data_IF_684588247366
#
_entry.id   IF_684588247366
#
_cell.length_a   1.000
_cell.length_b   1.000
_cell.length_c   1.000
_cell.angle_alpha   90.00
_cell.angle_beta   90.00
_cell.angle_gamma   90.00
#
_symmetry.space_group_name_H-M   'P 1'
#
loop_
_entity.id
_entity.type
_entity.pdbx_description
1 polymer ?
#
# COMPACT_ATOMS: atom_id res chain seq x y z
N UNK A 1 20.43 -3.57 2.54
CA UNK A 1 19.79 -3.92 1.75
C UNK A 1 18.94 -3.40 2.26
N UNK A 2 17.39 -3.30 3.46
CA UNK A 2 16.82 -2.48 4.12
C UNK A 2 16.95 -0.91 4.31
N UNK A 3 18.41 -0.56 4.95
CA UNK A 3 18.99 0.62 5.28
C UNK A 3 18.17 1.80 4.49
N UNK A 4 18.06 1.26 3.35
CA UNK A 4 17.61 2.60 2.47
C UNK A 4 16.05 3.14 3.03
N UNK A 5 15.56 2.16 3.15
CA UNK A 5 14.10 2.40 3.29
C UNK A 5 14.37 2.64 5.11
N UNK A 6 14.37 1.80 5.69
CA UNK A 6 15.05 2.57 7.35
C UNK A 6 15.38 4.02 7.53
N UNK A 7 16.13 4.52 6.66
CA UNK A 7 16.83 5.94 6.82
C UNK A 7 15.16 6.88 6.79
N UNK A 8 14.29 6.70 5.80
CA UNK A 8 13.28 7.27 4.91
C UNK A 8 11.82 7.46 5.99
N UNK A 9 12.30 6.89 7.25
CA UNK A 9 10.91 7.11 8.34
C UNK A 9 11.90 7.79 9.84
N UNK A 10 11.53 9.05 9.82
CA UNK A 10 11.60 9.74 11.05
C UNK A 10 11.44 9.00 12.54
N UNK A 11 10.51 8.31 12.58
CA UNK A 11 9.93 7.70 13.44
C UNK A 11 10.47 6.45 14.24
N UNK A 12 11.68 5.89 12.95
CA UNK A 12 12.82 4.47 13.06
C UNK A 12 13.40 4.58 13.44
N UNK A 13 13.78 4.30 14.75
CA UNK A 13 15.50 4.93 15.10
C UNK A 13 16.48 3.49 14.94
N UNK A 14 16.00 2.06 14.08
CA UNK A 14 16.67 1.76 13.05
C UNK A 14 17.03 1.96 12.25
N UNK A 15 18.52 1.47 12.29
CA UNK A 15 19.40 1.89 10.93
C UNK A 15 19.37 0.39 10.07
N UNK A 16 19.24 -0.41 10.46
CA UNK A 16 20.04 -1.90 10.13
C UNK A 16 18.97 -2.85 10.72
N UNK A 17 18.63 -4.00 9.98
CA UNK A 17 18.18 -5.35 10.59
C UNK A 17 19.27 -6.52 9.46
N UNK A 18 18.93 -7.18 10.35
CA UNK A 18 19.46 -9.10 9.58
C UNK A 18 18.60 -9.74 8.64
N UNK A 19 17.37 -9.46 8.41
CA UNK A 19 16.57 -10.51 8.01
C UNK A 19 15.22 -9.57 7.68
N UNK A 20 14.16 -10.21 6.59
CA UNK A 20 13.23 -9.41 6.36
C UNK A 20 11.87 -9.70 7.43
N UNK A 21 11.90 -10.58 8.50
CA UNK A 21 11.10 -10.91 9.48
C UNK A 21 11.23 -10.20 10.41
N UNK A 22 12.35 -9.48 10.73
CA UNK A 22 12.75 -7.98 11.63
C UNK A 22 12.94 -7.06 10.97
N UNK A 23 12.53 -6.43 9.84
CA UNK A 23 12.42 -5.30 8.92
C UNK A 23 10.98 -5.79 9.10
N UNK A 24 10.43 -6.49 9.24
CA UNK A 24 9.05 -6.14 9.50
C UNK A 24 8.60 -6.01 10.59
N UNK A 25 8.88 -6.69 11.77
CA UNK A 25 9.15 -6.10 13.22
C UNK A 25 9.35 -4.39 13.24
N UNK A 26 10.26 -3.92 13.02
CA UNK A 26 10.93 -2.85 12.91
C UNK A 26 9.80 -1.97 12.23
N UNK A 27 9.48 -1.86 11.05
CA UNK A 27 8.79 -1.28 9.97
C UNK A 27 7.04 -1.25 10.55
N UNK A 28 6.18 -2.21 11.53
CA UNK A 28 5.82 -2.67 11.34
C UNK A 28 4.44 -0.98 11.98
N UNK A 29 3.34 -0.96 11.47
CA UNK A 29 2.58 0.23 11.67
C UNK A 29 3.43 1.85 11.35
N UNK A 30 4.35 2.27 10.81
CA UNK A 30 5.00 2.98 10.40
C UNK A 30 4.87 3.24 9.11
N UNK A 31 4.98 4.44 8.92
CA UNK A 31 4.78 5.34 7.40
C UNK A 31 6.19 5.94 6.82
N UNK A 32 6.86 5.13 5.53
CA UNK A 32 8.48 5.68 5.26
C UNK A 32 7.83 6.42 3.66
N UNK A 33 9.07 6.74 3.19
CA UNK A 33 8.70 7.82 2.57
C UNK A 33 8.02 9.19 2.19
N UNK A 34 8.20 9.57 3.34
CA UNK A 34 7.34 10.71 3.07
C UNK A 34 5.54 10.58 3.10
N UNK A 35 5.67 9.69 3.50
CA UNK A 35 3.96 8.98 3.73
C UNK A 35 3.43 7.88 2.77
N UNK A 36 4.23 7.80 1.78
CA UNK A 36 4.14 6.54 0.27
C UNK A 36 3.71 5.93 0.42
N UNK A 37 4.72 5.09 1.54
CA UNK A 37 4.35 3.64 1.74
C UNK A 37 4.29 3.36 3.55
N UNK A 38 3.24 2.65 3.88
CA UNK A 38 2.95 1.96 5.54
C UNK A 38 2.91 0.63 5.44
N UNK A 39 3.94 0.08 6.02
CA UNK A 39 4.34 -1.55 6.62
C UNK A 39 2.76 -1.58 7.40
N UNK A 40 2.00 -2.98 7.33
CA UNK A 40 1.09 -3.57 7.85
C UNK A 40 1.67 -3.57 9.60
N UNK A 41 0.68 -3.59 10.82
CA UNK A 41 1.05 -4.15 12.19
C UNK A 41 1.05 -5.89 11.52
N UNK A 42 1.78 -6.40 12.49
CA UNK A 42 1.54 -8.32 12.29
C UNK A 42 0.07 -8.54 12.58
N UNK A 43 -0.81 -8.19 13.62
CA UNK A 43 -1.79 -8.03 14.40
C UNK A 43 -2.85 -8.03 12.97
N UNK A 44 -2.64 -7.65 12.46
CA UNK A 44 -3.70 -6.24 11.10
C UNK A 44 -3.54 -7.36 10.42
N UNK A 45 -2.82 -8.07 9.82
CA UNK A 45 -2.37 -9.00 8.58
C UNK A 45 -4.04 -9.55 7.95
N UNK A 46 -4.15 -10.52 9.39
CA UNK A 46 -5.42 -11.30 9.36
C UNK A 46 -6.83 -10.79 8.77
N UNK A 47 -7.06 -9.29 9.78
CA UNK A 47 -8.08 -8.79 9.14
C UNK A 47 -8.16 -8.11 7.84
N UNK A 48 -7.01 -7.68 6.91
CA UNK A 48 -6.71 -7.21 6.19
C UNK A 48 -7.18 -8.81 5.04
N UNK A 49 -6.24 -10.11 5.26
CA UNK A 49 -6.94 -11.08 4.26
C UNK A 49 -8.47 -11.54 4.69
N UNK A 50 -9.03 -10.79 5.78
CA UNK A 50 -10.49 -11.32 5.91
C UNK A 50 -11.06 -10.38 4.91
N UNK A 51 -10.45 -8.85 5.24
CA UNK A 51 -11.48 -7.92 3.96
C UNK A 51 -11.34 -8.06 2.20
N UNK A 52 -10.11 -8.65 2.19
CA UNK A 52 -9.68 -9.18 0.78
C UNK A 52 -10.51 -10.15 0.39
N UNK A 53 -10.89 -11.28 1.46
CA UNK A 53 -11.57 -12.12 0.71
C UNK A 53 -13.03 -12.00 0.52
N UNK A 54 -13.45 -11.19 1.13
CA UNK A 54 -14.52 -10.31 0.97
C UNK A 54 -14.89 -9.56 -0.28
N UNK A 55 -13.95 -8.58 -0.72
CA UNK A 55 -13.89 -8.03 -1.92
C UNK A 55 -13.81 -8.98 -3.26
N UNK A 56 -13.14 -9.79 -3.08
CA UNK A 56 -12.50 -11.45 -4.00
C UNK A 56 -12.87 -12.65 -3.94
N UNK A 57 -13.97 -13.28 -3.47
CA UNK A 57 -14.38 -14.31 -2.93
C UNK A 57 -14.00 -15.62 -3.66
N UNK A 58 -13.68 -15.49 -5.22
CA UNK A 58 -13.14 -16.64 -5.90
C UNK A 58 -11.84 -17.08 -5.94
N UNK A 59 -11.03 -15.59 -4.97
CA UNK A 59 -9.36 -16.45 -4.81
C UNK A 59 -9.18 -17.02 -3.64
N UNK A 60 -8.45 -18.24 -4.02
CA UNK A 60 -8.16 -19.11 -3.32
C UNK A 60 -7.09 -19.41 -1.95
N UNK A 61 -6.22 -18.21 -2.32
CA UNK A 61 -4.99 -18.11 -2.36
C UNK A 61 -4.84 -17.45 -1.02
N UNK A 62 -4.01 -17.59 0.44
CA UNK A 62 -3.59 -17.25 1.43
C UNK A 62 -2.50 -16.19 0.58
N UNK A 63 -3.00 -14.88 0.88
CA UNK A 63 -2.13 -13.43 0.76
C UNK A 63 -1.26 -13.14 1.81
N UNK A 64 -0.06 -13.06 1.63
CA UNK A 64 1.01 -12.43 2.68
C UNK A 64 1.24 -10.98 2.59
N UNK A 65 0.02 -10.43 2.96
CA UNK A 65 -0.05 -8.89 3.20
C UNK A 65 0.91 -7.98 3.78
N UNK A 66 1.79 -6.83 3.73
CA UNK A 66 2.90 -6.16 4.18
C UNK A 66 2.79 -5.08 4.01
N UNK A 67 1.98 -4.48 3.76
CA UNK A 67 1.84 -3.08 3.25
C UNK A 67 0.91 -2.48 2.44
N UNK A 68 0.71 -1.08 2.92
CA UNK A 68 0.12 -0.05 1.61
C UNK A 68 0.94 1.07 1.43
N UNK A 69 0.20 1.57 0.09
CA UNK A 69 0.85 2.93 0.00
C UNK A 69 -0.69 4.24 0.21
N UNK A 70 0.04 5.61 -0.25
CA UNK A 70 -0.48 6.50 0.41
C UNK A 70 -2.21 6.07 -0.70
N UNK A 71 -1.82 5.63 -1.87
CA UNK A 71 -3.61 5.64 -2.33
C UNK A 71 -4.46 4.63 -1.84
N UNK A 72 -3.88 3.91 -0.91
CA UNK A 72 -4.55 2.47 -0.48
C UNK A 72 -4.42 1.33 -0.92
N UNK A 73 -3.35 1.19 -2.22
CA UNK A 73 -2.99 0.00 -2.78
C UNK A 73 -2.51 -1.15 -1.90
N UNK A 74 -3.06 -2.38 -1.73
CA UNK A 74 -2.11 -3.23 -1.02
C UNK A 74 -1.34 -4.26 -1.62
N UNK A 75 -0.22 -4.65 -1.32
CA UNK A 75 0.49 -4.87 -1.00
C UNK A 75 1.17 -6.54 -0.65
N UNK A 76 1.07 -7.07 -1.41
CA UNK A 76 1.67 -8.90 -0.67
C UNK A 76 2.57 -9.53 -1.56
N UNK A 77 3.14 -10.36 -0.80
CA UNK A 77 3.96 -11.70 -1.66
C UNK A 77 3.34 -12.49 -1.84
N UNK A 78 3.46 -13.08 -3.40
CA UNK A 78 2.90 -14.05 -3.89
C UNK A 78 3.75 -15.36 -3.62
N UNK A 79 3.14 -16.50 -2.62
CA UNK A 79 3.84 -17.52 -2.58
C UNK A 79 3.86 -18.17 -3.78
N UNK A 80 3.86 -18.08 -4.88
CA UNK A 80 3.66 -19.39 -6.15
C UNK A 80 5.37 -18.49 -6.73
N UNK A 81 5.92 -17.32 -7.18
CA UNK A 81 6.79 -16.94 -7.63
C UNK A 81 7.66 -16.04 -6.28
N UNK A 82 7.61 -15.67 -5.34
CA UNK A 82 7.87 -15.23 -4.42
C UNK A 82 8.34 -13.57 -5.00
N UNK A 83 7.38 -12.89 -5.78
CA UNK A 83 7.37 -12.16 -6.01
C UNK A 83 6.26 -10.74 -5.63
N UNK A 84 6.59 -9.81 -5.12
CA UNK A 84 5.98 -8.54 -4.84
C UNK A 84 4.62 -8.50 -5.99
N UNK A 85 3.07 -8.23 -5.77
CA UNK A 85 2.16 -7.93 -6.19
C UNK A 85 1.99 -7.43 -5.05
N UNK A 86 0.62 -6.31 -6.28
CA UNK A 86 -0.15 -5.27 -5.82
C UNK A 86 -1.70 -5.40 -6.50
N UNK A 87 -2.36 -4.92 -5.69
CA UNK A 87 -3.70 -4.88 -5.68
C UNK A 87 -4.64 -3.41 -5.36
N UNK A 88 -5.22 -2.99 -6.58
CA UNK A 88 -5.68 -1.26 -6.49
C UNK A 88 -7.12 -1.21 -6.54
N UNK A 89 -7.45 -0.96 -5.55
CA UNK A 89 -9.16 -0.33 -4.95
C UNK A 89 -9.87 0.48 -6.38
N UNK A 90 -8.82 1.39 -7.14
CA UNK A 90 -9.90 2.09 -7.91
C UNK A 90 -10.32 1.21 -9.20
N UNK A 91 -9.70 0.53 -9.65
CA UNK A 91 -9.99 -1.31 -10.64
C UNK A 91 -10.44 -2.39 -10.47
N UNK A 92 -10.16 -2.54 -9.19
CA UNK A 92 -9.99 -3.83 -8.28
C UNK A 92 -9.33 -5.30 -9.41
N UNK A 93 -7.82 -4.22 -9.93
CA UNK A 93 -7.05 -5.52 -10.39
C UNK A 93 -6.02 -5.74 -9.59
N UNK A 94 -5.24 -7.03 -10.19
CA UNK A 94 -3.51 -7.31 -9.83
C UNK A 94 -2.73 -6.93 -10.64
N UNK A 95 -1.66 -6.61 -9.99
CA UNK A 95 -0.32 -5.98 -10.86
C UNK A 95 0.62 -6.74 -10.41
N UNK A 96 1.85 -7.30 -10.78
CA UNK A 96 2.57 -7.78 -10.67
C UNK A 96 4.24 -6.79 -10.82
N UNK A 97 4.51 -6.93 -9.93
CA UNK A 97 6.32 -6.07 -9.83
C UNK A 97 7.11 -7.10 -10.56
N UNK A 98 7.17 -8.35 -10.36
CA UNK A 98 8.51 -9.41 -10.96
C UNK A 98 9.44 -9.43 -10.53
N UNK A 99 9.35 -8.74 -8.98
CA UNK A 99 10.44 -8.48 -7.88
C UNK A 99 10.42 -9.07 -6.88
N UNK A 100 11.27 -9.47 -6.29
CA UNK A 100 11.28 -10.16 -5.02
C UNK A 100 11.00 -8.92 -3.56
N UNK A 101 10.59 -9.42 -2.54
CA UNK A 101 10.25 -8.28 -1.48
C UNK A 101 11.51 -7.57 -1.47
N UNK A 102 12.97 -7.67 -1.41
CA UNK A 102 13.66 -6.77 -1.18
C UNK A 102 14.35 -6.01 -2.02
N UNK A 103 14.47 -6.44 -3.48
CA UNK A 103 14.47 -5.85 -4.37
C UNK A 103 13.19 -4.69 -5.02
N UNK A 104 12.27 -5.19 -4.52
CA UNK A 104 10.74 -4.01 -4.86
C UNK A 104 11.43 -2.51 -3.62
N UNK A 105 11.93 -3.11 -2.73
CA UNK A 105 11.93 -2.13 -1.77
C UNK A 105 13.01 -1.24 -1.88
N UNK A 106 14.30 -1.91 -2.45
CA UNK A 106 14.96 -0.77 -3.12
C UNK A 106 14.45 -0.15 -4.18
N UNK A 107 13.66 -0.65 -5.40
CA UNK A 107 13.44 -0.14 -6.02
C UNK A 107 12.53 1.15 -5.78
N UNK A 108 11.17 1.18 -4.89
CA UNK A 108 10.57 2.50 -4.08
C UNK A 108 11.66 3.04 -3.17
N UNK A 109 12.69 2.99 -3.23
CA UNK A 109 13.35 4.11 -1.91
C UNK A 109 14.47 4.54 -3.33
N UNK A 110 14.63 4.19 -5.01
CA UNK A 110 15.11 4.78 -5.54
C UNK A 110 14.79 5.34 -6.61
N UNK A 111 13.41 5.00 -6.30
CA UNK A 111 12.22 5.55 -8.06
C UNK A 111 10.57 5.40 -7.27
N UNK A 112 10.65 6.36 -6.59
CA UNK A 112 9.57 5.83 -5.86
C UNK A 112 8.15 6.25 -6.59
N UNK A 113 8.37 6.85 -7.40
CA UNK A 113 7.06 7.33 -8.91
C UNK A 113 6.77 5.46 -9.52
N UNK A 114 7.42 5.06 -9.47
CA UNK A 114 7.23 3.82 -10.62
C UNK A 114 6.33 2.68 -9.82
N UNK A 115 6.71 2.83 -8.52
CA UNK A 115 5.41 1.59 -8.17
C UNK A 115 4.55 2.55 -7.18
N UNK A 116 4.41 3.68 -6.57
CA UNK A 116 3.90 4.62 -5.86
C UNK A 116 2.95 5.99 -5.86
N UNK A 117 3.60 6.22 -7.58
CA UNK A 117 3.29 7.05 -8.01
C UNK A 117 3.55 8.71 -7.16
N UNK A 118 4.32 8.81 -7.02
CA UNK A 118 5.07 9.67 -6.15
C UNK A 118 4.69 11.64 -6.42
N UNK A 119 4.61 11.38 -7.98
CA UNK A 119 4.38 12.53 -8.79
C UNK A 119 2.72 13.23 -8.63
N UNK A 120 2.28 11.45 -8.43
CA UNK A 120 0.66 11.84 -8.55
C UNK A 120 0.29 12.46 -6.95
N UNK A 121 0.90 12.08 -5.92
CA UNK A 121 1.07 12.37 -4.45
C UNK A 121 1.37 13.74 -4.41
N UNK A 122 2.36 14.27 -4.96
CA UNK A 122 3.09 15.66 -4.71
C UNK A 122 1.75 16.58 -5.54
N UNK A 123 1.23 16.23 -6.46
CA UNK A 123 0.28 16.90 -7.43
C UNK A 123 -0.53 17.31 -6.43
N UNK A 124 -1.19 16.25 -5.61
CA UNK A 124 -2.70 16.11 -4.87
C UNK A 124 -1.91 17.15 -3.57
N UNK A 125 -1.22 16.90 -2.58
CA UNK A 125 -0.30 17.80 -1.96
C UNK A 125 -0.43 19.08 -2.01
N UNK A 126 -0.05 19.42 -3.58
CA UNK A 126 0.06 21.00 -3.54
C UNK A 126 -1.10 21.60 -3.82
N UNK A 127 -2.30 21.12 -4.06
CA UNK A 127 -3.47 21.60 -4.10
C UNK A 127 -4.33 21.31 -2.62
N UNK A 128 -4.44 20.71 -2.29
CA UNK A 128 -4.76 20.33 -0.96
C UNK A 128 -3.96 20.44 0.32
N UNK A 129 -2.58 20.34 0.65
CA UNK A 129 -1.82 20.58 1.68
C UNK A 129 -1.60 19.45 2.08
N UNK A 130 -0.40 18.74 2.73
CA UNK A 130 0.22 17.84 3.83
C UNK A 130 -1.25 17.24 4.12
N UNK A 131 -1.66 16.08 4.01
CA UNK A 131 -2.86 15.08 4.28
C UNK A 131 -2.46 14.65 5.96
N UNK A 132 -1.22 14.75 6.28
CA UNK A 132 -0.49 14.11 8.07
C UNK A 132 -1.58 12.18 7.87
N UNK A 133 -1.26 12.19 6.98
CA UNK A 133 -1.78 10.00 7.05
C UNK A 133 -1.65 9.65 8.13
N UNK A 134 -2.54 9.61 8.59
CA UNK A 134 -2.47 8.03 9.98
C UNK A 134 -2.44 6.85 9.66
N UNK A 135 -1.51 5.83 10.33
CA UNK A 135 -1.89 4.39 10.32
C UNK A 135 -3.14 3.75 9.98
N UNK A 136 -3.88 3.75 8.79
CA UNK A 136 -5.18 2.93 8.32
C UNK A 136 -5.90 3.99 7.69
N UNK A 137 -4.94 4.99 7.26
CA UNK A 137 -5.64 5.65 6.05
C UNK A 137 -5.18 6.07 5.15
N UNK A 138 -5.63 6.67 4.32
CA UNK A 138 -5.44 6.92 2.50
C UNK A 138 -5.59 8.07 1.80
N UNK A 139 -5.66 8.33 0.63
CA UNK A 139 -6.06 9.27 -0.10
C UNK A 139 -6.45 8.10 -0.99
N UNK A 140 -7.89 7.88 -0.88
CA UNK A 140 -8.69 7.04 -1.83
C UNK A 140 -9.29 7.58 -2.75
N UNK A 141 -9.99 6.69 -4.38
CA UNK A 141 -10.95 7.23 -5.26
C UNK A 141 -12.34 7.42 -4.75
N UNK A 142 -13.30 8.43 -4.80
CA UNK A 142 -14.49 8.39 -4.42
C UNK A 142 -15.49 8.00 -5.62
N UNK A 143 -15.10 7.92 -6.72
CA UNK A 143 -15.58 6.88 -7.30
C UNK A 143 -14.90 5.79 -8.53
N UNK A 144 -14.85 5.08 -8.14
CA UNK A 144 -13.98 3.90 -9.05
C UNK A 144 -14.16 3.58 -10.40
N UNK A 145 -12.98 3.08 -11.04
CA UNK A 145 -13.16 3.04 -12.23
C UNK A 145 -14.10 2.42 -13.25
N UNK A 146 -14.39 1.06 -12.30
CA UNK A 146 -15.28 0.44 -12.68
C UNK A 146 -16.60 1.03 -12.90
N UNK A 147 -17.05 2.43 -12.25
CA UNK A 147 -18.42 2.91 -12.59
C UNK A 147 -17.65 4.52 -12.98
N UNK A 148 -17.01 4.12 -13.73
CA UNK A 148 -16.84 5.75 -14.90
C UNK A 148 -15.97 6.68 -13.73
N UNK A 149 -15.17 6.45 -12.66
CA UNK A 149 -14.71 7.52 -12.18
C UNK A 149 -13.34 7.69 -12.81
N UNK A 150 -12.75 8.98 -12.49
CA UNK A 150 -11.69 9.54 -13.32
C UNK A 150 -10.47 9.37 -12.30
N UNK A 151 -9.29 9.28 -13.16
CA UNK A 151 -7.72 9.21 -13.07
C UNK A 151 -7.27 10.61 -12.63
N UNK A 152 -7.94 11.13 -11.71
CA UNK A 152 -7.53 12.48 -11.05
C UNK A 152 -7.49 13.16 -9.97
N UNK A 153 -7.12 14.13 -9.28
CA UNK A 153 -6.96 14.47 -7.99
C UNK A 153 -8.13 15.12 -7.62
N UNK A 154 -9.33 15.18 -8.49
CA UNK A 154 -10.47 15.87 -8.37
C UNK A 154 -11.42 14.51 -7.70
N UNK A 155 -11.11 13.43 -8.16
CA UNK A 155 -11.66 12.09 -8.03
C UNK A 155 -11.15 11.67 -6.38
N UNK A 156 -10.24 12.32 -5.51
CA UNK A 156 -9.47 11.81 -4.50
C UNK A 156 -9.99 12.58 -3.45
N UNK A 157 -10.14 11.52 -2.06
CA UNK A 157 -10.52 11.97 -0.79
C UNK A 157 -9.61 11.51 0.38
N UNK A 158 -9.39 12.17 1.45
CA UNK A 158 -8.63 11.37 2.72
C UNK A 158 -9.81 10.14 2.91
N UNK A 159 -9.80 8.99 3.46
CA UNK A 159 -10.60 8.10 3.77
C UNK A 159 -9.73 7.00 4.75
N UNK A 160 -10.71 6.57 5.82
CA UNK A 160 -10.20 5.21 6.46
C UNK A 160 -10.03 4.15 5.22
N UNK A 161 -8.82 3.44 5.19
CA UNK A 161 -8.22 2.13 4.33
C UNK A 161 -9.19 1.38 4.03
N UNK A 162 -9.90 0.95 5.80
CA UNK A 162 -10.86 -0.69 6.16
C UNK A 162 -11.94 0.08 5.48
N UNK A 163 -12.45 1.50 5.81
CA UNK A 163 -13.74 1.98 4.78
C UNK A 163 -13.78 1.86 3.41
N UNK A 164 -12.61 2.24 3.24
CA UNK A 164 -12.14 2.24 1.45
C UNK A 164 -12.32 0.99 0.53
N UNK A 165 -11.76 -0.10 1.38
CA UNK A 165 -11.75 -1.32 0.99
C UNK A 165 -13.00 -2.03 0.94
N UNK A 166 -14.00 -1.72 2.09
CA UNK A 166 -15.20 -2.48 2.34
C UNK A 166 -16.75 -1.78 1.75
N UNK A 167 -16.03 -0.46 1.00
CA UNK A 167 -17.23 0.32 -0.03
C UNK A 167 -16.53 -0.12 -0.90
N UNK A 168 -15.62 -0.33 -1.86
CA UNK A 168 -15.26 -0.99 -2.82
C UNK A 168 -15.64 -2.61 -3.23
N UNK A 169 -15.48 -2.99 -2.35
CA UNK A 169 -16.20 -4.41 -2.18
C UNK A 169 -17.70 -4.60 -2.16
N UNK A 170 -18.43 -3.57 -1.48
CA UNK A 170 -19.72 -3.56 -1.76
C UNK A 170 -20.02 -3.23 -3.39
N UNK A 171 -19.28 -2.11 -3.71
CA UNK A 171 -19.48 -1.75 -5.27
C UNK A 171 -19.45 -2.99 -6.39
N UNK A 172 -18.25 -3.52 -5.98
CA UNK A 172 -17.79 -4.41 -7.19
C UNK A 172 -18.42 -5.74 -7.25
N UNK A 173 -18.94 -5.99 -6.01
CA UNK A 173 -20.14 -7.23 -6.05
C UNK A 173 -21.76 -7.37 -6.00
#
# INVERSE_FOLDING_TARGET
>A
MFEKILGTSEKVGATSCANKEEFLEIAAGNSFLDGLFTFFRKEDVKKWQKIFKEVFPALKEELAFFGYDWLGRLYFVDSATDNVKMVDAFDCEFYATDMPFESFLDDIADDPDGFLAAEFYEEWVDENGDPDLKYGSCIGYKVPLFLNGAEDIDNLDVTDLEVYWTITGDLYN
#
